data_IF_864710832611
#
_entry.id   IF_864710832611
#
_cell.length_a   1.000
_cell.length_b   1.000
_cell.length_c   1.000
_cell.angle_alpha   90.00
_cell.angle_beta   90.00
_cell.angle_gamma   90.00
#
_symmetry.space_group_name_H-M   'P 1'
#
loop_
_entity.id
_entity.type
_entity.pdbx_description
1 polymer ?
#
# COMPACT_ATOMS: atom_id res chain seq x y z
N UNK A 1 11.49 7.18 -2.17
CA UNK A 1 11.17 7.08 -0.69
C UNK A 1 10.39 6.78 0.43
N UNK A 2 9.34 6.12 -0.30
CA UNK A 2 8.35 5.48 0.41
C UNK A 2 8.47 4.41 1.46
N UNK A 3 9.42 2.97 1.60
CA UNK A 3 10.18 2.57 2.59
C UNK A 3 10.82 3.39 3.31
N UNK A 4 11.30 4.22 3.15
CA UNK A 4 12.11 5.29 4.17
C UNK A 4 11.12 6.14 5.17
N UNK A 5 10.06 6.71 4.78
CA UNK A 5 8.70 7.08 5.44
C UNK A 5 8.14 6.17 6.51
N UNK A 6 7.83 4.92 5.90
CA UNK A 6 7.34 3.64 6.35
C UNK A 6 8.65 3.53 7.41
N UNK A 7 9.61 3.55 7.49
CA UNK A 7 10.57 3.08 8.47
C UNK A 7 9.76 3.91 9.72
N UNK A 8 10.44 5.56 9.36
CA UNK A 8 9.94 6.26 10.21
C UNK A 8 8.81 6.51 10.92
N UNK A 9 7.97 6.15 10.33
CA UNK A 9 6.38 5.92 10.76
C UNK A 9 6.82 5.20 12.16
N UNK A 10 7.28 3.71 11.44
CA UNK A 10 7.26 2.14 12.52
C UNK A 10 7.94 2.96 13.90
N UNK A 11 9.05 3.71 14.08
CA UNK A 11 9.96 4.15 14.75
C UNK A 11 9.10 4.77 15.37
N UNK A 12 8.81 5.94 14.81
CA UNK A 12 7.06 7.01 15.72
C UNK A 12 6.72 6.13 16.60
N UNK A 13 5.54 5.26 16.02
CA UNK A 13 4.90 4.34 16.92
C UNK A 13 5.49 3.37 18.16
N UNK A 14 7.02 3.04 18.04
CA UNK A 14 7.77 2.86 18.90
C UNK A 14 7.80 3.54 20.05
N UNK A 15 7.87 5.01 20.20
CA UNK A 15 8.54 6.41 20.86
C UNK A 15 9.84 6.92 20.14
N UNK A 16 10.41 6.49 19.25
CA UNK A 16 11.46 7.23 18.96
C UNK A 16 11.06 8.31 17.38
N UNK A 17 11.13 9.17 17.92
CA UNK A 17 11.47 10.25 16.88
C UNK A 17 12.38 10.57 15.82
N UNK A 18 12.23 10.75 14.41
CA UNK A 18 13.00 11.03 13.68
C UNK A 18 12.77 12.46 13.14
N UNK A 19 13.57 13.13 13.66
CA UNK A 19 13.71 14.58 13.02
C UNK A 19 14.63 14.43 11.32
N UNK A 20 13.81 15.35 10.80
CA UNK A 20 14.19 15.75 9.03
C UNK A 20 14.26 17.34 8.76
N UNK A 21 15.75 17.33 9.38
CA UNK A 21 15.91 18.85 8.95
C UNK A 21 16.26 19.35 7.69
N UNK A 22 16.54 18.37 6.87
CA UNK A 22 16.39 18.77 4.74
C UNK A 22 16.29 17.21 4.57
N UNK A 23 15.57 16.71 3.33
CA UNK A 23 15.72 16.13 2.35
C UNK A 23 15.58 14.96 2.32
N UNK A 24 17.27 14.88 2.72
CA UNK A 24 18.07 14.02 2.68
C UNK A 24 18.61 13.32 3.98
N UNK A 25 18.61 14.12 4.81
CA UNK A 25 18.97 14.13 6.16
C UNK A 25 17.77 13.53 7.51
N UNK A 26 18.29 12.52 8.10
CA UNK A 26 17.44 12.13 9.39
C UNK A 26 18.42 12.02 10.81
N UNK A 27 17.95 12.29 11.69
CA UNK A 27 18.64 12.88 12.86
C UNK A 27 17.37 11.94 14.05
N UNK A 28 18.24 10.88 14.78
CA UNK A 28 17.89 10.36 16.17
C UNK A 28 18.78 10.90 16.90
N UNK A 29 17.93 11.34 18.17
CA UNK A 29 18.84 11.52 19.37
C UNK A 29 19.35 10.44 20.02
N UNK A 30 20.26 11.03 20.42
CA UNK A 30 21.72 9.84 20.76
C UNK A 30 20.89 8.76 21.78
N UNK A 31 20.32 9.30 22.55
CA UNK A 31 19.63 8.19 24.05
C UNK A 31 17.91 7.47 23.61
N UNK A 32 17.78 7.72 22.14
CA UNK A 32 16.32 7.34 21.58
C UNK A 32 16.23 5.60 22.13
N UNK A 33 15.28 5.69 22.98
CA UNK A 33 14.72 3.90 23.00
C UNK A 33 13.32 3.70 22.86
N UNK A 34 13.54 2.00 21.98
CA UNK A 34 11.63 1.71 21.66
C UNK A 34 11.37 1.32 22.82
N UNK A 35 10.19 1.67 23.01
CA UNK A 35 9.47 1.37 23.70
C UNK A 35 8.03 0.14 23.50
N UNK A 36 8.26 -0.93 24.23
CA UNK A 36 7.49 -1.93 23.82
C UNK A 36 5.50 -2.01 24.04
N UNK A 37 5.01 -2.20 23.21
CA UNK A 37 4.08 -1.90 22.51
C UNK A 37 3.53 -2.93 21.84
N UNK A 38 2.03 -3.34 22.05
CA UNK A 38 1.48 -3.89 21.01
C UNK A 38 0.81 -3.53 19.81
N UNK A 39 1.39 -4.18 18.26
CA UNK A 39 1.11 -3.44 17.41
C UNK A 39 0.72 -4.29 16.55
N UNK A 40 -0.24 -3.97 15.56
CA UNK A 40 -1.13 -4.63 14.22
C UNK A 40 -0.50 -4.31 13.11
N UNK A 41 0.57 -5.98 12.81
CA UNK A 41 1.38 -5.82 11.53
C UNK A 41 0.30 -5.25 10.18
N UNK A 42 0.14 -4.81 9.78
CA UNK A 42 -0.14 -4.53 7.92
C UNK A 42 0.35 -5.49 7.17
N UNK A 43 -0.49 -5.94 6.89
CA UNK A 43 -0.53 -6.80 5.66
C UNK A 43 0.21 -6.27 4.42
N UNK A 44 1.42 -7.38 3.55
CA UNK A 44 1.72 -6.81 2.46
C UNK A 44 1.15 -6.29 1.31
N UNK A 45 1.04 -5.60 1.35
CA UNK A 45 0.00 -4.83 -0.54
C UNK A 45 0.55 -5.24 -1.19
N UNK A 46 2.00 -5.69 -1.63
CA UNK A 46 2.64 -6.14 -2.61
C UNK A 46 1.98 -7.49 -2.53
N UNK A 47 2.26 -8.70 -1.81
CA UNK A 47 1.73 -9.59 -1.92
C UNK A 47 0.17 -9.80 -2.38
N UNK A 48 -0.91 -8.59 -1.44
CA UNK A 48 -2.22 -8.81 -1.75
C UNK A 48 -2.46 -8.27 -3.61
N UNK A 49 -1.51 -7.30 -3.84
CA UNK A 49 -1.97 -7.19 -5.80
C UNK A 49 -2.50 -8.10 -6.38
N UNK A 50 -1.79 -9.19 -6.16
CA UNK A 50 -1.92 -10.48 -6.76
C UNK A 50 -3.25 -10.74 -7.11
N UNK A 51 -3.61 -10.89 -5.39
CA UNK A 51 -4.65 -11.22 -5.55
C UNK A 51 -6.54 -10.40 -5.70
N UNK A 52 -5.63 -8.92 -6.05
CA UNK A 52 -6.36 -7.72 -6.54
C UNK A 52 -6.55 -8.28 -8.61
N UNK A 53 -5.08 -8.36 -8.73
CA UNK A 53 -5.17 -8.40 -9.91
C UNK A 53 -5.99 -9.67 -10.39
N UNK A 54 -6.17 -10.90 -9.73
CA UNK A 54 -6.97 -11.81 -10.55
C UNK A 54 -8.42 -11.77 -10.23
N UNK A 55 -9.25 -10.76 -9.75
CA UNK A 55 -10.18 -10.03 -9.57
C UNK A 55 -11.16 -9.76 -11.20
N UNK A 56 -10.11 -9.17 -11.79
CA UNK A 56 -11.08 -8.68 -13.19
C UNK A 56 -10.18 -10.17 -14.00
N UNK A 57 -8.98 -10.59 -14.14
CA UNK A 57 -9.19 -12.00 -15.06
C UNK A 57 -10.14 -13.13 -14.71
N UNK A 58 -10.41 -13.49 -13.66
CA UNK A 58 -11.21 -14.30 -13.21
C UNK A 58 -12.84 -13.68 -13.06
N UNK A 59 -13.25 -12.53 -13.08
CA UNK A 59 -14.25 -11.69 -13.12
C UNK A 59 -15.43 -12.15 -11.87
N UNK A 60 -14.11 -12.41 -10.80
CA UNK A 60 -15.08 -12.32 -9.37
C UNK A 60 -14.60 -11.07 -8.47
N UNK A 61 -15.39 -10.53 -7.28
CA UNK A 61 -15.01 -9.87 -6.45
C UNK A 61 -13.63 -10.41 -5.21
N UNK A 62 -12.91 -9.70 -5.34
CA UNK A 62 -11.97 -10.11 -4.54
C UNK A 62 -11.76 -9.26 -3.23
N UNK A 63 -11.43 -9.45 -2.18
CA UNK A 63 -11.08 -8.72 -1.08
C UNK A 63 -9.98 -9.25 -0.31
N UNK A 64 -9.13 -8.15 0.23
CA UNK A 64 -7.79 -8.38 0.91
C UNK A 64 -8.28 -7.94 2.32
N UNK A 65 -8.49 -8.43 3.48
CA UNK A 65 -8.39 -8.35 4.69
C UNK A 65 -6.97 -7.28 5.06
N UNK A 66 -7.72 -6.33 6.19
CA UNK A 66 -6.95 -5.11 6.59
C UNK A 66 -5.73 -4.39 5.81
N UNK A 67 -6.17 -4.56 4.43
CA UNK A 67 -5.46 -3.56 3.17
C UNK A 67 -6.64 -2.20 3.62
N UNK A 68 -5.95 -1.08 3.50
CA UNK A 68 -6.47 0.56 3.63
C UNK A 68 -6.01 1.24 2.84
N UNK A 69 -6.74 2.16 2.44
CA UNK A 69 -6.34 2.93 1.34
C UNK A 69 -4.71 4.29 2.52
N UNK A 70 -5.47 4.17 3.68
CA UNK A 70 -4.39 5.02 5.01
C UNK A 70 -3.11 4.14 4.90
N UNK A 71 -2.80 3.04 4.67
CA UNK A 71 -1.28 2.54 4.43
C UNK A 71 -0.40 3.00 3.72
N UNK A 72 0.55 3.06 4.51
CA UNK A 72 1.93 4.06 4.33
C UNK A 72 2.64 3.12 3.19
N UNK A 73 2.13 2.03 2.44
CA UNK A 73 2.58 1.08 1.54
C UNK A 73 2.40 1.57 0.32
N UNK A 74 3.39 2.19 -0.38
CA UNK A 74 3.45 2.51 -1.99
C UNK A 74 2.07 1.74 -2.58
N UNK A 75 2.33 0.61 -2.37
CA UNK A 75 1.96 -0.67 -3.55
C UNK A 75 -0.17 -0.64 -3.45
N UNK A 76 -0.60 0.14 -2.68
CA UNK A 76 -1.95 0.85 -2.80
C UNK A 76 -2.03 1.28 -3.83
N UNK A 77 -1.34 1.99 -4.30
CA UNK A 77 -1.59 2.73 -5.60
C UNK A 77 -2.12 1.70 -6.89
N UNK A 78 -1.20 0.43 -7.00
CA UNK A 78 -1.84 -0.47 -7.87
C UNK A 78 -2.98 -0.42 -8.18
N UNK A 79 -4.21 -0.60 -6.63
CA UNK A 79 -5.47 -0.56 -7.16
C UNK A 79 -6.19 0.90 -7.90
N UNK A 80 -5.57 1.90 -7.79
CA UNK A 80 -6.04 2.88 -8.64
C UNK A 80 -5.36 2.55 -10.26
N UNK A 81 -4.39 1.93 -10.09
CA UNK A 81 -4.55 0.93 -11.61
C UNK A 81 -5.08 0.29 -12.65
N UNK A 82 -5.63 -0.40 -11.51
CA UNK A 82 -7.29 -1.24 -11.39
C UNK A 82 -8.12 -0.51 -11.57
N UNK A 83 -8.54 0.46 -11.44
CA UNK A 83 -9.57 0.99 -11.10
C UNK A 83 -9.16 1.95 -12.45
N UNK A 84 -8.66 2.46 -12.88
CA UNK A 84 -8.10 3.11 -14.62
C UNK A 84 -8.43 2.26 -15.82
N UNK A 85 -8.44 0.85 -15.12
CA UNK A 85 -8.55 -0.16 -15.80
C UNK A 85 -10.16 -0.70 -15.78
N UNK A 86 -10.72 -0.19 -14.81
CA UNK A 86 -12.13 -0.45 -14.66
C UNK A 86 -13.16 -0.96 -14.08
N UNK A 87 -11.73 -1.69 -13.40
CA UNK A 87 -12.61 -2.09 -12.06
C UNK A 87 -13.02 -0.97 -10.96
N UNK A 88 -14.15 -1.75 -9.75
CA UNK A 88 -14.25 -0.58 -8.91
C UNK A 88 -14.05 -1.04 -7.33
N UNK A 89 -13.48 -0.07 -6.76
CA UNK A 89 -13.53 -0.93 -5.61
C UNK A 89 -14.15 0.04 -4.28
N UNK A 90 -14.32 -0.69 -3.29
CA UNK A 90 -15.24 0.04 -1.76
C UNK A 90 -14.20 -0.73 -0.82
N UNK A 91 -14.35 0.62 -0.11
CA UNK A 91 -13.38 0.32 1.32
C UNK A 91 -14.17 -0.09 2.10
N UNK A 92 -14.28 -1.08 3.13
CA UNK A 92 -14.76 -1.95 3.83
C UNK A 92 -14.23 -1.89 5.42
N UNK A 93 -14.80 -1.98 6.83
CA UNK A 93 -14.51 -2.02 7.92
C UNK A 93 -13.20 -2.82 7.94
N UNK A 94 -12.80 -3.97 7.21
CA UNK A 94 -12.10 -4.74 7.80
C UNK A 94 -11.41 -5.03 6.08
N UNK A 95 -11.24 -3.61 5.32
CA UNK A 95 -10.68 -4.14 4.27
C UNK A 95 -10.93 -3.74 2.59
N UNK A 96 -10.72 -3.58 1.71
CA UNK A 96 -10.48 -2.76 0.43
C UNK A 96 -11.44 -3.87 -0.84
N UNK A 97 -12.73 -4.39 -0.61
CA UNK A 97 -12.85 -4.94 -2.08
C UNK A 97 -12.49 -4.66 -3.55
N UNK A 98 -12.35 -5.43 -4.16
CA UNK A 98 -12.34 -4.68 -5.86
C UNK A 98 -13.60 -5.55 -6.54
N UNK A 99 -14.22 -4.90 -7.50
CA UNK A 99 -15.08 -6.26 -8.26
C UNK A 99 -14.50 -5.78 -9.73
N UNK A 100 -14.65 -6.71 -10.68
CA UNK A 100 -14.36 -6.83 -11.62
C UNK A 100 -15.04 -5.35 -12.89
N UNK A 101 -14.64 -5.39 -13.81
CA UNK A 101 -14.96 -4.38 -15.13
C UNK A 101 -15.99 -5.26 -15.63
N UNK A 102 -17.13 -4.43 -15.48
CA UNK A 102 -18.11 -4.78 -16.32
C UNK A 102 -18.26 -4.87 -18.04
N UNK A 103 -17.59 -4.14 -18.37
CA UNK A 103 -17.35 -3.64 -19.98
C UNK A 103 -15.70 -4.38 -20.18
N UNK A 104 -15.74 -5.14 -19.46
CA UNK A 104 -14.25 -5.49 -19.81
C UNK A 104 -12.50 -4.51 -20.14
N UNK A 105 -11.43 -4.50 -19.87
CA UNK A 105 -10.47 -3.87 -19.59
C UNK A 105 -10.54 -2.91 -20.19
N UNK A 106 -10.12 -1.77 -19.94
CA UNK A 106 -9.98 -0.76 -20.26
C UNK A 106 -8.09 -0.67 -20.64
N UNK A 107 -7.59 -0.15 -21.48
CA UNK A 107 -5.59 -0.23 -21.87
C UNK A 107 -5.45 1.26 -21.45
N UNK A 108 -4.30 1.65 -21.24
CA UNK A 108 -3.72 2.84 -20.87
C UNK A 108 -2.57 2.96 -20.70
N UNK A 109 -2.27 4.07 -20.20
CA UNK A 109 -0.24 4.34 -20.19
C UNK A 109 -0.29 4.32 -18.21
N UNK A 110 0.45 3.91 -17.77
CA UNK A 110 0.42 3.34 -16.26
C UNK A 110 2.01 3.69 -15.82
N UNK A 111 2.33 5.04 -14.74
CA UNK A 111 3.75 5.01 -14.20
C UNK A 111 3.48 4.51 -12.83
N UNK A 112 4.72 3.96 -12.91
CA UNK A 112 5.02 2.72 -11.75
C UNK A 112 6.67 3.49 -11.04
N UNK A 113 6.38 4.19 -11.29
CA UNK A 113 7.64 4.65 -10.27
C UNK A 113 7.83 4.89 -9.02
N UNK A 114 6.79 4.64 -8.28
CA UNK A 114 6.41 5.05 -7.12
C UNK A 114 6.05 3.71 -6.39
N UNK A 115 5.82 2.57 -7.42
CA UNK A 115 5.60 1.12 -6.68
C UNK A 115 5.99 0.44 -8.08
N UNK A 116 7.12 0.30 -8.13
CA UNK A 116 8.00 -0.56 -9.74
C UNK A 116 7.44 -2.04 -9.30
N UNK A 117 7.93 -2.68 -8.58
CA UNK A 117 7.45 -4.00 -8.23
C UNK A 117 6.46 -4.21 -8.29
N UNK A 118 5.50 -3.92 -8.52
CA UNK A 118 3.80 -4.16 -8.88
C UNK A 118 3.70 -3.76 -10.21
N UNK A 119 4.42 -3.59 -11.17
CA UNK A 119 4.40 -3.72 -12.64
C UNK A 119 4.72 -5.41 -13.29
N UNK A 120 5.31 -6.37 -12.45
CA UNK A 120 5.22 -7.40 -12.30
C UNK A 120 3.77 -7.98 -12.48
N UNK A 121 2.74 -7.72 -11.43
CA UNK A 121 1.41 -8.25 -11.24
C UNK A 121 0.47 -7.85 -12.54
N UNK A 122 1.07 -6.57 -13.04
CA UNK A 122 -0.03 -6.36 -14.03
C UNK A 122 -0.04 -7.40 -15.64
#
# INVERSE_FOLDING_TARGET
>A
MAYVEMTVAMMKQFGVEVQRPASDTFVIAEHAAYQAREYQIEPDVSAASYFYAMCPVVGVPAKVCHVHWESLQGDTSFLHVLEQMGCRTEEEPDGIRMYPPTEGFLGGVFDFSAFSDQALTL
#
